data_IF_191506855648
#
_entry.id   IF_191506855648
#
_cell.length_a   1.000
_cell.length_b   1.000
_cell.length_c   1.000
_cell.angle_alpha   90.00
_cell.angle_beta   90.00
_cell.angle_gamma   90.00
#
_symmetry.space_group_name_H-M   'P 1'
#
loop_
_entity.id
_entity.type
_entity.pdbx_description
1 polymer ?
#
# COMPACT_ATOMS: atom_id res chain seq x y z
N UNK A 1 -46.04 -2.62 -5.19
CA UNK A 1 -47.32 -2.82 -4.49
C UNK A 1 -46.88 -4.71 -3.71
N UNK A 2 -45.62 -4.53 -3.57
CA UNK A 2 -44.73 -5.27 -2.10
C UNK A 2 -44.43 -4.63 -1.21
N UNK A 3 -44.80 -4.76 -0.05
CA UNK A 3 -44.39 -3.72 1.40
C UNK A 3 -45.41 -5.05 2.14
N UNK A 4 -45.02 -5.52 3.28
CA UNK A 4 -45.76 -5.99 4.75
C UNK A 4 -45.57 -7.80 4.48
N UNK A 5 -44.73 -7.96 4.48
CA UNK A 5 -44.41 -9.75 5.16
C UNK A 5 -43.17 -9.57 5.74
N UNK A 6 -43.10 -8.52 7.40
CA UNK A 6 -41.68 -9.50 8.26
C UNK A 6 -41.97 -8.84 9.48
N UNK A 7 -43.32 -9.65 9.60
CA UNK A 7 -43.63 -9.22 11.64
C UNK A 7 -43.98 -10.39 12.16
N UNK A 8 -43.65 -11.19 12.22
CA UNK A 8 -43.99 -12.64 12.68
C UNK A 8 -42.93 -13.63 13.06
N UNK A 9 -41.22 -12.83 13.12
CA UNK A 9 -40.49 -13.95 14.08
C UNK A 9 -39.55 -13.58 15.10
N UNK A 10 -40.07 -12.69 15.58
CA UNK A 10 -39.64 -12.10 17.16
C UNK A 10 -40.22 -12.80 18.31
N UNK A 11 -40.98 -13.40 18.25
CA UNK A 11 -41.79 -14.00 19.29
C UNK A 11 -40.93 -14.91 19.93
N UNK A 12 -40.33 -15.99 18.75
CA UNK A 12 -39.93 -17.59 19.78
C UNK A 12 -38.79 -17.29 20.19
N UNK A 13 -38.11 -16.36 20.81
CA UNK A 13 -37.10 -16.10 21.69
C UNK A 13 -36.84 -16.33 22.54
N UNK A 14 -38.07 -15.21 23.69
CA UNK A 14 -38.38 -15.00 24.27
C UNK A 14 -39.08 -15.95 25.60
N UNK A 15 -39.31 -16.94 25.28
CA UNK A 15 -39.70 -18.10 25.72
C UNK A 15 -38.56 -19.22 26.15
N UNK A 16 -37.19 -18.98 26.27
CA UNK A 16 -36.23 -20.13 26.48
C UNK A 16 -35.86 -19.65 27.58
N UNK A 17 -36.31 -18.55 28.24
CA UNK A 17 -35.29 -18.08 29.66
C UNK A 17 -36.09 -18.37 30.61
N UNK A 18 -37.02 -18.95 30.54
CA UNK A 18 -37.70 -19.30 31.74
C UNK A 18 -37.81 -20.51 32.72
N UNK A 19 -37.29 -21.51 32.00
CA UNK A 19 -36.61 -22.56 32.51
C UNK A 19 -36.04 -22.76 33.66
N UNK A 20 -36.24 -22.72 35.03
CA UNK A 20 -34.91 -22.52 35.77
C UNK A 20 -34.03 -23.77 36.04
N UNK A 21 -32.80 -22.67 35.33
CA UNK A 21 -31.68 -23.43 35.46
C UNK A 21 -31.27 -22.67 36.58
N UNK A 22 -30.53 -23.54 37.96
CA UNK A 22 -29.96 -23.06 39.13
C UNK A 22 -28.86 -22.07 38.97
N UNK A 23 -29.20 -20.58 38.91
CA UNK A 23 -27.96 -19.71 38.72
C UNK A 23 -26.67 -19.85 39.68
N UNK A 24 -26.67 -20.61 40.69
CA UNK A 24 -25.89 -21.00 41.93
C UNK A 24 -24.69 -22.09 41.32
N UNK A 25 -25.06 -22.79 40.45
CA UNK A 25 -24.33 -24.07 39.85
C UNK A 25 -23.53 -23.32 38.90
N UNK A 26 -23.96 -22.35 38.10
CA UNK A 26 -23.65 -22.18 36.88
C UNK A 26 -22.80 -21.01 36.50
N UNK A 27 -22.83 -20.27 37.98
CA UNK A 27 -21.62 -19.38 37.90
C UNK A 27 -20.08 -19.78 38.57
N UNK A 28 -19.85 -21.10 39.40
CA UNK A 28 -18.96 -21.70 39.90
C UNK A 28 -18.55 -22.46 39.08
N UNK A 29 -19.17 -22.43 37.65
CA UNK A 29 -18.57 -23.02 35.95
C UNK A 29 -17.51 -22.33 35.41
N UNK A 30 -18.18 -21.07 35.18
CA UNK A 30 -17.92 -19.81 34.21
C UNK A 30 -16.81 -19.23 34.95
N UNK A 31 -16.77 -19.02 36.51
CA UNK A 31 -15.30 -18.83 36.85
C UNK A 31 -14.06 -19.58 36.20
N UNK A 32 -14.35 -21.34 36.87
CA UNK A 32 -12.84 -22.04 36.19
C UNK A 32 -12.34 -21.91 35.05
N UNK A 33 -13.43 -21.42 33.92
CA UNK A 33 -13.09 -21.71 32.46
C UNK A 33 -12.67 -20.11 31.94
N UNK A 34 -12.39 -19.53 32.77
CA UNK A 34 -12.53 -18.07 32.61
C UNK A 34 -10.59 -17.94 32.15
N UNK A 35 -9.59 -18.42 32.53
CA UNK A 35 -8.24 -18.15 32.52
C UNK A 35 -7.71 -18.66 31.49
N UNK A 36 -8.33 -19.93 30.57
CA UNK A 36 -8.48 -20.75 29.73
C UNK A 36 -8.61 -19.99 28.84
N UNK A 37 -9.67 -18.93 28.50
CA UNK A 37 -10.15 -18.39 27.33
C UNK A 37 -9.22 -17.07 27.47
N UNK A 38 -8.62 -16.70 28.30
CA UNK A 38 -8.03 -14.98 28.21
C UNK A 38 -6.25 -15.46 27.82
N UNK A 39 -5.74 -16.61 27.98
CA UNK A 39 -4.70 -17.12 27.39
C UNK A 39 -4.90 -17.25 25.92
N UNK A 40 -5.85 -17.80 25.37
CA UNK A 40 -5.89 -17.42 23.66
C UNK A 40 -5.66 -16.62 23.09
N UNK A 41 -5.95 -15.64 23.55
CA UNK A 41 -6.95 -13.64 22.82
C UNK A 41 -5.11 -13.09 22.49
N UNK A 42 -3.93 -13.59 23.40
CA UNK A 42 -2.74 -13.03 23.79
C UNK A 42 -1.98 -13.49 22.51
N UNK A 43 -1.91 -14.32 22.24
CA UNK A 43 -1.23 -15.51 21.08
C UNK A 43 -1.83 -15.07 19.89
N UNK A 44 -2.76 -14.36 19.16
CA UNK A 44 -3.25 -13.17 18.20
C UNK A 44 -2.27 -12.43 17.71
N UNK A 45 -0.69 -12.76 16.98
CA UNK A 45 -0.04 -12.04 16.89
C UNK A 45 -1.06 -11.34 15.54
N UNK A 46 -0.66 -10.03 15.45
CA UNK A 46 -1.93 -9.50 14.21
C UNK A 46 -1.15 -9.84 12.74
N UNK A 47 -2.20 -10.19 11.72
CA UNK A 47 -1.74 -10.86 10.75
C UNK A 47 -1.28 -8.93 10.23
N UNK A 48 0.42 -9.13 10.84
CA UNK A 48 1.17 -7.56 10.01
C UNK A 48 1.27 -7.65 8.44
N UNK A 49 0.07 -6.79 7.89
CA UNK A 49 0.07 -6.86 6.39
C UNK A 49 1.20 -5.78 6.64
N UNK A 50 2.19 -6.37 5.79
CA UNK A 50 3.79 -5.60 5.53
C UNK A 50 3.45 -3.69 5.11
N UNK A 51 3.38 -3.05 5.94
CA UNK A 51 3.72 -1.98 6.31
C UNK A 51 4.92 -1.22 5.11
N UNK A 52 5.63 -1.99 5.33
CA UNK A 52 7.27 -1.36 4.69
C UNK A 52 7.30 -2.81 4.01
N UNK A 53 7.69 -2.70 2.33
CA UNK A 53 8.33 -3.16 1.89
C UNK A 53 9.68 -4.08 2.45
N UNK A 54 10.04 -4.99 2.24
CA UNK A 54 11.53 -5.67 2.29
C UNK A 54 11.75 -5.82 1.28
N UNK A 55 13.51 -4.90 1.56
CA UNK A 55 14.47 -5.22 0.17
C UNK A 55 14.33 -6.71 -0.41
N UNK A 56 14.72 -6.75 -1.37
CA UNK A 56 15.08 -8.03 -2.41
C UNK A 56 16.27 -8.48 -1.86
N UNK A 57 16.70 -9.50 -1.46
CA UNK A 57 17.79 -9.90 -0.80
C UNK A 57 17.70 -11.22 -2.02
N UNK A 58 18.94 -11.29 -2.92
CA UNK A 58 19.28 -12.18 -3.76
C UNK A 58 19.79 -13.50 -3.19
N UNK A 59 20.21 -14.06 -2.31
CA UNK A 59 20.42 -14.87 -1.35
C UNK A 59 19.76 -15.72 -1.12
N UNK A 60 18.00 -14.94 -1.19
CA UNK A 60 16.97 -15.75 -1.41
C UNK A 60 16.67 -16.95 -2.32
N UNK A 61 17.95 -17.02 -3.72
CA UNK A 61 17.29 -17.86 -4.59
C UNK A 61 18.16 -18.82 -4.22
N UNK A 62 19.34 -19.46 -3.41
CA UNK A 62 19.56 -20.54 -2.81
C UNK A 62 18.26 -21.63 -2.42
N UNK A 63 17.44 -21.08 -1.83
CA UNK A 63 16.27 -21.58 -1.69
C UNK A 63 15.50 -22.10 -2.19
N UNK A 64 15.31 -22.20 -3.58
CA UNK A 64 14.67 -21.87 -4.89
C UNK A 64 15.21 -23.81 -5.43
N UNK A 65 13.85 -24.04 -5.52
CA UNK A 65 14.33 -25.62 -6.07
C UNK A 65 14.38 -26.01 -7.62
N UNK A 66 14.31 -24.90 -8.67
CA UNK A 66 14.61 -24.51 -9.86
C UNK A 66 14.57 -22.88 -10.16
N UNK A 67 15.96 -22.82 -10.61
CA UNK A 67 16.32 -21.34 -11.51
C UNK A 67 16.28 -21.52 -12.73
N UNK A 68 15.72 -20.70 -13.94
CA UNK A 68 15.92 -20.83 -15.35
C UNK A 68 15.63 -19.51 -15.69
N UNK A 69 16.05 -19.74 -16.89
CA UNK A 69 15.95 -18.66 -18.15
C UNK A 69 14.74 -18.93 -18.97
N UNK A 70 13.56 -18.20 -18.94
CA UNK A 70 12.25 -18.46 -19.62
C UNK A 70 12.01 -17.21 -21.05
N UNK A 71 10.88 -17.49 -21.60
CA UNK A 71 10.37 -16.62 -22.15
C UNK A 71 8.65 -16.21 -22.05
N UNK A 72 8.38 -15.41 -21.78
CA UNK A 72 6.93 -15.26 -21.01
C UNK A 72 5.88 -15.16 -22.06
N UNK A 73 5.31 -16.22 -22.00
CA UNK A 73 4.03 -16.63 -23.48
C UNK A 73 2.61 -16.19 -23.10
N UNK A 74 2.20 -16.14 -21.80
CA UNK A 74 1.07 -15.70 -20.96
C UNK A 74 1.29 -15.46 -19.74
N UNK A 75 0.12 -14.53 -19.05
CA UNK A 75 0.05 -13.91 -17.95
C UNK A 75 -1.37 -13.48 -17.95
N UNK A 76 -2.09 -14.02 -16.79
CA UNK A 76 -3.41 -13.46 -16.27
C UNK A 76 -3.49 -14.02 -14.69
N UNK A 77 -4.46 -12.68 -14.44
CA UNK A 77 -4.75 -12.26 -12.93
C UNK A 77 -6.21 -13.52 -12.84
N UNK A 78 -5.84 -14.66 -11.75
CA UNK A 78 -7.16 -15.40 -11.69
C UNK A 78 -7.86 -14.86 -10.60
N UNK A 79 -8.76 -14.34 -10.51
CA UNK A 79 -9.74 -14.16 -9.67
C UNK A 79 -10.36 -14.80 -8.61
N UNK A 80 -9.97 -15.39 -7.82
CA UNK A 80 -10.90 -16.58 -6.57
C UNK A 80 -12.33 -16.01 -5.77
N UNK A 81 -13.74 -16.33 -6.11
CA UNK A 81 -14.51 -15.92 -5.40
C UNK A 81 -14.12 -16.30 -3.67
N UNK A 82 -14.74 -15.78 -3.06
CA UNK A 82 -14.65 -15.87 -1.53
C UNK A 82 -15.81 -17.40 -1.56
N UNK A 83 -15.06 -18.31 -0.37
CA UNK A 83 -14.61 -18.30 0.67
C UNK A 83 -13.17 -18.85 -0.33
N UNK A 84 -12.22 -19.44 -1.31
CA UNK A 84 -11.36 -19.66 -1.79
C UNK A 84 -10.12 -18.34 -1.51
N UNK A 85 -8.81 -19.20 -0.46
CA UNK A 85 -7.77 -18.25 -0.28
C UNK A 85 -6.95 -19.12 -1.08
N UNK A 86 -5.68 -18.22 -2.05
CA UNK A 86 -5.92 -17.07 -1.96
C UNK A 86 -7.14 -16.59 -2.95
N UNK A 87 -7.25 -15.51 -2.54
CA UNK A 87 -8.54 -14.08 -2.79
C UNK A 87 -8.38 -13.79 -4.91
N UNK A 88 -6.84 -14.02 -4.86
CA UNK A 88 -6.20 -13.70 -5.88
C UNK A 88 -5.10 -13.89 -6.13
N UNK A 89 -4.81 -14.74 -7.72
CA UNK A 89 -2.82 -14.58 -7.46
C UNK A 89 -2.70 -14.40 -9.10
N UNK A 90 -1.02 -14.15 -9.66
CA UNK A 90 -0.87 -14.38 -11.36
C UNK A 90 -0.76 -15.42 -11.60
N UNK A 91 -1.09 -16.37 -12.68
CA UNK A 91 -0.81 -17.54 -13.43
C UNK A 91 -0.24 -17.24 -14.63
N UNK A 92 1.40 -17.37 -14.55
CA UNK A 92 2.26 -16.71 -15.13
C UNK A 92 2.69 -18.22 -16.80
N UNK A 93 2.61 -18.00 -17.70
CA UNK A 93 2.80 -19.40 -18.39
C UNK A 93 4.23 -19.24 -19.35
N UNK A 94 5.07 -19.86 -19.18
CA UNK A 94 6.56 -19.47 -19.49
C UNK A 94 7.23 -20.67 -20.56
N UNK A 95 7.60 -20.32 -21.36
CA UNK A 95 8.86 -21.39 -22.40
C UNK A 95 10.11 -21.21 -21.57
N UNK A 96 10.81 -22.09 -20.78
CA UNK A 96 12.29 -22.59 -20.60
C UNK A 96 13.15 -22.68 -21.58
N UNK A 97 14.16 -21.57 -22.04
CA UNK A 97 14.98 -21.35 -22.06
C UNK A 97 16.66 -22.10 -21.99
N UNK A 98 16.97 -22.41 -20.72
CA UNK A 98 17.75 -22.25 -20.11
C UNK A 98 17.94 -23.04 -18.59
N UNK A 99 18.31 -24.24 -17.93
CA UNK A 99 18.20 -24.42 -16.36
C UNK A 99 19.60 -23.83 -16.11
N UNK A 100 19.38 -23.35 -15.19
CA UNK A 100 20.79 -22.48 -14.31
C UNK A 100 20.92 -23.07 -12.77
N UNK A 101 19.68 -23.61 -12.14
CA UNK A 101 19.41 -24.57 -11.01
C UNK A 101 18.45 -25.86 -11.29
N UNK A 102 18.42 -26.56 -10.85
CA UNK A 102 17.55 -27.80 -10.81
C UNK A 102 16.93 -28.03 -12.27
N UNK A 103 15.64 -28.91 -12.35
CA UNK A 103 15.69 -28.63 -13.53
C UNK A 103 13.95 -28.22 -13.88
N UNK A 104 13.37 -27.92 -14.76
CA UNK A 104 12.24 -27.84 -15.73
C UNK A 104 11.50 -28.01 -16.32
N UNK A 105 10.55 -28.02 -16.52
CA UNK A 105 9.60 -28.79 -18.40
C UNK A 105 9.98 -27.96 -18.93
N UNK A 106 9.81 -28.16 -20.87
CA UNK A 106 10.30 -26.96 -21.17
C UNK A 106 8.94 -25.86 -21.53
N UNK A 107 7.74 -26.48 -20.88
CA UNK A 107 6.91 -25.45 -20.84
C UNK A 107 6.34 -25.81 -19.80
N UNK A 108 5.94 -25.03 -19.09
CA UNK A 108 5.39 -24.53 -17.51
C UNK A 108 4.36 -23.31 -17.09
N UNK A 109 3.69 -23.38 -16.03
CA UNK A 109 2.56 -22.66 -15.87
C UNK A 109 3.46 -22.39 -14.61
N UNK A 110 3.46 -21.48 -13.81
CA UNK A 110 3.88 -20.59 -12.69
C UNK A 110 2.43 -19.80 -11.72
N UNK A 111 2.54 -20.55 -10.26
CA UNK A 111 1.39 -19.57 -9.59
C UNK A 111 2.90 -18.62 -9.14
N UNK A 112 2.08 -17.55 -8.80
CA UNK A 112 2.51 -15.83 -8.32
C UNK A 112 1.61 -15.99 -7.29
N UNK A 113 2.12 -16.65 -5.95
CA UNK A 113 0.91 -15.93 -4.72
C UNK A 113 0.56 -14.77 -4.03
N UNK A 114 1.18 -13.74 -4.80
CA UNK A 114 0.80 -12.46 -4.55
C UNK A 114 0.20 -12.13 -2.64
N UNK A 115 1.15 -11.99 -1.96
CA UNK A 115 0.61 -12.11 -0.35
C UNK A 115 0.56 -10.87 0.10
N UNK A 116 1.02 -9.99 -0.48
CA UNK A 116 0.88 -8.41 0.33
C UNK A 116 0.78 -7.13 -0.83
N UNK A 117 0.92 -7.11 -2.19
CA UNK A 117 1.18 -5.91 -3.11
C UNK A 117 -0.25 -6.63 -4.22
N UNK A 118 -0.88 -6.88 -4.89
CA UNK A 118 -1.37 -7.29 -5.58
C UNK A 118 -0.73 -8.04 -6.58
N UNK A 119 -1.21 -9.20 -7.61
CA UNK A 119 -1.14 -9.17 -8.87
C UNK A 119 -1.57 -8.35 -9.56
N UNK A 120 0.20 -7.60 -10.28
CA UNK A 120 -0.25 -6.54 -11.38
C UNK A 120 -1.55 -7.23 -12.26
N UNK A 121 -2.31 -6.35 -13.44
CA UNK A 121 -3.08 -6.59 -14.11
C UNK A 121 -2.21 -6.90 -15.16
N UNK A 122 -1.13 -6.55 -15.68
CA UNK A 122 -0.03 -7.00 -16.40
C UNK A 122 1.55 -7.17 -15.81
N UNK A 123 2.41 -7.85 -16.35
CA UNK A 123 4.11 -7.97 -16.23
C UNK A 123 4.83 -6.97 -16.66
N UNK A 124 5.49 -6.48 -16.57
CA UNK A 124 6.50 -5.26 -17.11
C UNK A 124 7.01 -5.96 -18.63
N UNK A 125 7.15 -4.90 -19.73
CA UNK A 125 7.07 -5.42 -21.05
C UNK A 125 8.74 -6.04 -21.12
N UNK A 126 9.78 -5.68 -19.95
CA UNK A 126 10.72 -6.42 -19.60
C UNK A 126 11.12 -7.49 -19.17
N UNK A 127 9.80 -8.43 -18.45
CA UNK A 127 9.83 -9.53 -18.30
C UNK A 127 9.36 -10.65 -19.26
N UNK A 128 9.87 -10.27 -20.72
CA UNK A 128 9.37 -11.25 -22.19
C UNK A 128 10.34 -11.96 -21.62
N UNK A 129 11.43 -11.83 -21.74
CA UNK A 129 12.76 -13.24 -20.94
C UNK A 129 13.51 -12.79 -19.87
N UNK A 130 13.31 -13.61 -18.98
CA UNK A 130 13.31 -13.44 -17.37
C UNK A 130 14.02 -14.28 -16.93
N UNK A 131 14.72 -14.42 -15.78
CA UNK A 131 15.09 -15.74 -15.13
C UNK A 131 14.03 -15.41 -13.69
N UNK A 132 13.69 -16.66 -13.30
CA UNK A 132 12.40 -16.82 -12.70
C UNK A 132 13.38 -18.18 -11.66
N UNK A 133 13.23 -17.83 -10.68
CA UNK A 133 13.24 -18.73 -9.22
C UNK A 133 11.85 -19.54 -9.00
N UNK A 134 12.08 -20.54 -8.47
CA UNK A 134 10.62 -21.29 -8.34
C UNK A 134 10.87 -22.40 -7.15
N UNK A 135 9.83 -22.58 -6.38
CA UNK A 135 9.63 -23.64 -5.32
C UNK A 135 8.64 -24.74 -5.72
N UNK A 136 9.35 -26.25 -5.49
CA UNK A 136 7.84 -26.86 -5.63
C UNK A 136 6.08 -26.62 -4.37
N UNK A 137 5.29 -26.69 -5.37
CA UNK A 137 4.25 -26.68 -4.81
C UNK A 137 4.01 -27.45 -3.44
N UNK A 138 4.32 -28.83 -3.97
CA UNK A 138 3.98 -29.89 -2.65
C UNK A 138 5.75 -29.65 -2.07
N UNK A 139 5.65 -29.89 -0.94
CA UNK A 139 6.48 -30.59 0.09
C UNK A 139 7.59 -29.98 0.37
N UNK A 140 7.44 -28.44 0.04
CA UNK A 140 8.74 -27.50 0.53
C UNK A 140 8.11 -26.88 1.82
N UNK A 141 8.54 -27.13 2.95
CA UNK A 141 8.83 -26.38 4.21
C UNK A 141 9.36 -25.30 4.16
N UNK A 142 9.47 -24.18 3.41
CA UNK A 142 10.14 -22.91 3.45
C UNK A 142 10.10 -22.09 4.59
N UNK A 143 10.44 -22.10 5.82
CA UNK A 143 10.30 -21.44 6.89
C UNK A 143 9.63 -19.52 6.72
N UNK A 144 8.58 -19.50 7.24
CA UNK A 144 7.90 -18.13 7.21
C UNK A 144 6.93 -17.99 5.88
N UNK A 145 6.73 -19.26 4.75
CA UNK A 145 5.92 -18.93 3.75
C UNK A 145 4.33 -19.63 4.72
N UNK A 146 3.57 -18.31 3.73
CA UNK A 146 1.98 -18.79 3.85
C UNK A 146 1.57 -20.15 3.53
N UNK A 147 2.50 -21.18 3.25
CA UNK A 147 2.02 -22.40 2.78
C UNK A 147 0.22 -22.61 2.72
N UNK A 148 -1.25 -22.18 3.47
CA UNK A 148 -1.84 -21.98 3.66
C UNK A 148 -2.81 -21.59 2.70
N UNK A 149 -2.82 -20.89 1.39
CA UNK A 149 -3.12 -20.54 0.21
C UNK A 149 -3.40 -21.08 -0.48
N UNK A 150 -2.51 -21.93 -0.77
CA UNK A 150 -2.25 -22.96 -2.00
C UNK A 150 -2.64 -24.75 -2.16
N UNK A 151 -3.18 -24.89 -1.18
CA UNK A 151 -4.07 -26.57 -0.99
C UNK A 151 -4.91 -26.65 -2.04
N UNK A 152 -5.30 -26.21 -3.46
CA UNK A 152 -5.89 -26.77 -3.99
C UNK A 152 -5.05 -28.04 -4.99
N UNK A 153 -5.49 -28.98 -5.57
CA UNK A 153 -4.96 -29.92 -6.30
C UNK A 153 -4.80 -29.37 -7.57
N UNK A 154 -5.30 -28.04 -8.26
CA UNK A 154 -5.77 -28.19 -9.45
C UNK A 154 -4.50 -27.07 -9.92
N UNK A 155 -3.54 -26.52 -8.77
CA UNK A 155 -2.87 -25.77 -9.20
C UNK A 155 -1.40 -25.82 -10.14
N UNK A 156 -0.64 -25.45 -10.57
CA UNK A 156 0.80 -25.68 -10.82
C UNK A 156 1.81 -26.24 -9.96
N UNK A 157 2.61 -27.03 -10.53
CA UNK A 157 3.17 -27.81 -9.28
C UNK A 157 4.63 -26.54 -9.44
N UNK A 158 4.34 -25.62 -9.72
CA UNK A 158 5.45 -24.74 -9.05
C UNK A 158 5.28 -23.14 -8.78
N UNK A 159 5.42 -22.75 -8.07
CA UNK A 159 5.15 -21.43 -7.32
C UNK A 159 6.40 -20.58 -7.39
N UNK A 160 6.09 -19.48 -7.88
CA UNK A 160 7.13 -18.22 -8.12
C UNK A 160 7.96 -17.97 -6.58
N UNK A 161 9.25 -18.19 -6.49
CA UNK A 161 9.78 -17.43 -4.95
C UNK A 161 9.70 -16.13 -4.68
N UNK A 162 9.08 -15.84 -4.15
CA UNK A 162 9.11 -14.50 -3.72
C UNK A 162 8.89 -15.00 -1.77
N UNK A 163 9.62 -14.24 -1.01
CA UNK A 163 10.05 -13.71 0.63
C UNK A 163 8.38 -12.91 0.51
N UNK A 164 8.12 -13.39 2.26
CA UNK A 164 7.21 -12.30 2.36
C UNK A 164 7.70 -10.86 2.41
N UNK A 165 6.61 -10.06 1.71
CA UNK A 165 6.71 -8.39 1.71
C UNK A 165 7.97 -8.23 0.74
N UNK A 166 8.68 -9.16 -0.16
CA UNK A 166 9.63 -8.56 -0.42
C UNK A 166 8.95 -8.65 -2.21
N UNK A 167 9.75 -8.50 -3.16
CA UNK A 167 9.12 -8.70 -4.51
C UNK A 167 9.64 -10.25 -5.08
N UNK A 168 8.62 -10.56 -6.47
CA UNK A 168 8.23 -12.20 -6.15
C UNK A 168 10.44 -12.59 -7.33
N UNK A 169 11.00 -13.17 -7.45
CA UNK A 169 11.68 -13.88 -8.16
C UNK A 169 11.50 -13.65 -9.47
N UNK A 170 11.52 -12.66 -9.81
CA UNK A 170 10.97 -12.24 -11.52
C UNK A 170 11.81 -11.38 -12.20
N UNK A 171 13.28 -11.47 -12.71
CA UNK A 171 14.14 -10.40 -12.97
C UNK A 171 14.39 -10.72 -14.31
N UNK A 172 14.19 -9.03 -15.11
CA UNK A 172 14.46 -9.08 -16.28
C UNK A 172 15.55 -10.27 -17.17
N UNK A 173 15.99 -10.75 -18.37
CA UNK A 173 17.24 -11.17 -18.47
C UNK A 173 17.63 -10.54 -19.05
N UNK A 174 19.17 -10.48 -18.55
CA UNK A 174 20.63 -9.70 -19.19
C UNK A 174 21.74 -11.05 -18.45
N UNK A 175 22.54 -10.97 -19.49
CA UNK A 175 24.01 -12.08 -18.96
C UNK A 175 24.79 -11.21 -17.72
N UNK A 176 24.50 -10.03 -17.34
CA UNK A 176 24.99 -9.48 -16.31
C UNK A 176 24.23 -10.23 -14.76
N UNK A 177 22.52 -10.24 -15.19
CA UNK A 177 21.82 -10.66 -14.18
C UNK A 177 22.22 -12.26 -13.86
N UNK A 178 22.34 -13.12 -15.25
CA UNK A 178 22.32 -14.50 -15.29
C UNK A 178 23.75 -14.57 -14.09
N UNK A 179 24.86 -14.05 -14.24
CA UNK A 179 26.12 -14.40 -13.88
C UNK A 179 26.25 -13.98 -12.83
N UNK A 180 25.31 -12.94 -12.14
CA UNK A 180 25.13 -12.51 -11.01
C UNK A 180 24.23 -13.52 -10.21
N UNK A 181 23.14 -14.25 -10.51
CA UNK A 181 22.48 -15.49 -9.89
C UNK A 181 23.13 -16.58 -9.68
N UNK A 182 24.00 -16.76 -10.77
CA UNK A 182 24.64 -18.19 -10.54
C UNK A 182 26.13 -17.30 -9.55
N UNK A 183 26.41 -16.86 -8.93
CA UNK A 183 27.43 -16.40 -8.30
C UNK A 183 26.88 -16.06 -6.79
N UNK A 184 25.71 -15.67 -6.85
CA UNK A 184 25.13 -16.17 -5.29
C UNK A 184 24.85 -17.53 -5.32
N UNK A 185 24.08 -18.10 -6.16
CA UNK A 185 23.95 -19.89 -6.32
C UNK A 185 25.37 -20.97 -5.89
N UNK A 186 26.58 -20.46 -6.27
CA UNK A 186 27.52 -20.66 -6.27
C UNK A 186 28.34 -20.31 -4.52
N UNK A 187 27.51 -19.99 -4.00
CA UNK A 187 27.85 -18.83 -2.73
C UNK A 187 29.06 -17.84 -2.75
N UNK A 188 29.32 -17.28 -3.63
CA UNK A 188 29.93 -16.23 -3.59
C UNK A 188 28.79 -14.67 -3.62
N UNK A 189 29.73 -13.95 -3.17
CA UNK A 189 29.24 -12.40 -2.94
C UNK A 189 28.06 -11.78 -4.09
N UNK A 190 26.96 -11.56 -4.10
CA UNK A 190 26.67 -10.50 -5.09
C UNK A 190 27.46 -9.36 -5.40
N UNK A 191 28.02 -9.15 -6.71
CA UNK A 191 29.11 -8.23 -7.94
C UNK A 191 28.05 -6.77 -7.29
N UNK A 192 29.13 -5.76 -6.99
CA UNK A 192 28.49 -4.30 -6.05
C UNK A 192 27.77 -3.61 -7.37
N UNK A 193 27.98 -4.11 -8.27
CA UNK A 193 28.06 -3.49 -9.88
C UNK A 193 26.66 -4.08 -10.02
N UNK A 194 25.81 -5.39 -9.78
CA UNK A 194 24.70 -5.95 -9.91
C UNK A 194 23.39 -5.08 -8.98
N UNK A 195 23.67 -3.92 -9.20
CA UNK A 195 22.92 -2.78 -8.92
C UNK A 195 21.41 -2.89 -9.71
N UNK A 196 20.95 -3.46 -10.67
CA UNK A 196 19.48 -3.77 -10.87
C UNK A 196 19.06 -4.79 -10.03
N UNK A 197 19.45 -5.09 -8.57
CA UNK A 197 18.51 -5.12 -7.77
C UNK A 197 18.04 -4.16 -6.82
N UNK A 198 18.51 -3.34 -7.01
CA UNK A 198 18.58 -1.56 -6.36
C UNK A 198 17.86 -0.84 -7.01
N UNK A 199 17.71 -1.49 -8.37
CA UNK A 199 17.63 -0.19 -9.72
C UNK A 199 16.13 0.42 -9.60
N UNK A 200 15.32 0.05 -9.22
CA UNK A 200 13.78 0.40 -9.11
C UNK A 200 13.98 1.47 -7.84
N UNK A 201 14.55 0.55 -6.89
CA UNK A 201 15.01 1.04 -5.30
C UNK A 201 15.89 2.56 -5.82
N UNK A 202 16.10 2.74 -6.50
CA UNK A 202 17.08 3.81 -6.35
C UNK A 202 16.25 5.10 -7.43
N UNK A 203 15.46 4.62 -8.35
CA UNK A 203 14.13 5.68 -9.42
C UNK A 203 12.98 5.86 -7.98
N UNK A 204 12.96 4.31 -7.01
CA UNK A 204 12.18 5.39 -5.90
C UNK A 204 12.58 6.07 -4.79
N UNK A 205 13.53 6.07 -4.48
CA UNK A 205 14.70 6.89 -3.72
C UNK A 205 14.55 8.34 -4.51
N UNK A 206 14.68 8.32 -5.58
CA UNK A 206 15.25 9.27 -6.88
C UNK A 206 13.99 10.24 -6.66
N UNK A 207 12.99 9.45 -7.15
CA UNK A 207 11.47 10.15 -6.93
C UNK A 207 11.21 11.01 -5.63
N UNK A 208 11.34 9.84 -4.56
CA UNK A 208 11.11 10.67 -3.44
C UNK A 208 11.28 11.77 -3.16
N UNK A 209 13.18 11.66 -3.84
CA UNK A 209 13.96 13.39 -3.27
C UNK A 209 13.54 14.32 -4.27
N UNK A 210 13.41 14.01 -5.61
CA UNK A 210 12.70 15.14 -6.53
C UNK A 210 11.14 15.52 -6.05
N UNK A 211 10.28 14.61 -5.16
CA UNK A 211 8.94 15.25 -4.34
C UNK A 211 9.26 15.30 -3.14
N UNK A 212 10.37 15.55 -2.49
CA UNK A 212 10.50 16.06 -1.46
C UNK A 212 10.66 17.86 -1.56
N UNK A 213 11.84 17.66 -2.72
CA UNK A 213 12.42 19.14 -3.61
C UNK A 213 11.25 19.78 -3.74
N UNK A 214 10.02 19.19 -4.21
CA UNK A 214 8.92 19.49 -4.74
C UNK A 214 8.01 20.24 -3.67
N UNK A 215 7.97 19.71 -2.56
CA UNK A 215 7.15 19.79 -1.41
C UNK A 215 7.90 20.75 -0.57
N UNK A 216 9.17 20.98 -0.21
CA UNK A 216 10.03 22.21 0.00
C UNK A 216 9.33 23.59 -0.59
N UNK A 217 9.36 23.14 -1.94
CA UNK A 217 9.30 24.14 -2.77
C UNK A 217 8.44 25.18 -2.63
N UNK A 218 7.05 24.24 -2.51
CA UNK A 218 5.55 24.75 -2.23
C UNK A 218 5.51 25.19 -1.18
N UNK A 219 6.27 24.71 -0.19
CA UNK A 219 5.50 25.23 1.58
C UNK A 219 6.61 26.61 1.61
N UNK A 220 8.05 27.01 0.49
CA UNK A 220 8.45 28.37 0.20
C UNK A 220 7.53 28.90 -0.16
N UNK A 221 6.78 28.71 -1.46
CA UNK A 221 5.71 29.36 -2.01
C UNK A 221 4.62 30.17 -1.10
N UNK A 222 4.02 28.68 -0.20
CA UNK A 222 3.38 29.11 0.47
C UNK A 222 3.60 30.44 1.91
N UNK A 223 4.94 30.28 2.18
CA UNK A 223 5.05 31.57 3.23
C UNK A 223 5.64 32.90 1.87
N UNK A 224 5.70 32.70 1.06
CA UNK A 224 6.15 34.00 -0.23
C UNK A 224 4.70 34.61 -0.23
N UNK A 225 3.58 33.99 -0.60
CA UNK A 225 1.94 34.29 -1.16
C UNK A 225 1.55 34.77 0.25
N UNK A 226 1.93 33.98 1.39
CA UNK A 226 1.34 34.65 3.11
C UNK A 226 2.11 36.16 3.19
N UNK A 227 3.23 35.75 3.00
CA UNK A 227 3.98 37.58 3.35
C UNK A 227 3.41 38.94 2.35
N UNK A 228 3.10 38.49 0.94
CA UNK A 228 2.61 39.13 0.04
C UNK A 228 1.11 39.73 0.47
N UNK A 229 0.45 38.51 0.92
CA UNK A 229 -1.04 38.76 1.28
C UNK A 229 -1.02 39.78 2.42
N UNK A 230 0.08 39.51 3.97
CA UNK A 230 0.07 40.57 4.74
C UNK A 230 0.62 41.78 4.22
N UNK A 231 1.70 42.11 3.58
CA UNK A 231 1.90 43.22 2.60
C UNK A 231 0.94 44.16 1.98
N UNK A 232 -0.02 43.44 1.10
CA UNK A 232 -1.19 44.28 0.56
C UNK A 232 -1.82 44.66 1.43
N UNK A 233 -2.56 43.82 2.75
CA UNK A 233 -3.23 44.46 4.13
C UNK A 233 -3.15 45.09 4.19
N UNK A 234 -1.36 45.78 4.46
CA UNK A 234 -1.20 46.46 5.10
C UNK A 234 -1.24 47.76 4.24
N UNK A 235 -1.08 47.76 2.94
CA UNK A 235 -0.80 48.86 2.38
C UNK A 235 -2.20 49.48 2.14
N UNK A 236 -3.48 48.31 2.09
CA UNK A 236 -4.47 48.43 2.30
C UNK A 236 -5.14 49.16 3.25
N UNK A 237 -4.86 49.08 4.32
CA UNK A 237 -5.38 49.85 6.13
C UNK A 237 -4.74 51.24 5.64
N UNK A 238 -3.58 51.41 4.96
CA UNK A 238 -2.59 52.11 4.76
C UNK A 238 -3.86 53.12 3.86
N UNK A 239 -3.81 53.13 2.86
CA UNK A 239 -5.30 53.80 2.19
C UNK A 239 -6.11 54.00 2.44
N UNK A 240 -7.13 53.10 3.34
CA UNK A 240 -8.48 53.67 3.98
C UNK A 240 -8.14 54.76 5.03
N UNK A 241 -7.06 54.49 5.71
CA UNK A 241 -6.36 55.78 6.60
C UNK A 241 -6.11 57.29 6.06
N UNK A 242 -5.67 56.91 5.04
CA UNK A 242 -5.44 58.41 3.94
C UNK A 242 -6.57 58.98 3.16
N UNK A 243 -7.41 57.67 2.83
CA UNK A 243 -8.85 57.75 2.82
C UNK A 243 -9.90 58.81 3.82
N UNK A 244 -9.79 58.10 4.86
CA UNK A 244 -10.49 58.35 6.12
C UNK A 244 -10.22 60.42 6.28
N UNK A 245 -8.83 60.44 6.51
CA UNK A 245 -8.01 61.87 6.49
C UNK A 245 -8.37 62.71 5.61
N UNK A 246 -8.20 62.47 3.95
CA UNK A 246 -9.20 63.15 3.32
C UNK A 246 -10.14 63.65 3.49
N UNK A 247 -11.45 62.45 3.67
CA UNK A 247 -13.10 63.07 3.98
C UNK A 247 -13.20 63.77 5.23
N UNK A 248 -12.32 63.37 6.24
CA UNK A 248 -12.11 64.65 7.22
C UNK A 248 -11.98 65.86 6.87
N UNK A 249 -10.62 65.77 6.17
CA UNK A 249 -10.18 66.98 5.83
C UNK A 249 -11.10 68.21 4.86
N UNK A 250 -11.87 67.28 4.03
CA UNK A 250 -13.31 67.82 3.09
C UNK A 250 -14.64 68.02 3.54
N UNK A 251 -14.78 67.47 4.78
CA UNK A 251 -15.72 67.78 6.03
C UNK A 251 -15.62 69.17 6.23
N UNK A 252 -14.86 69.28 6.59
CA UNK A 252 -14.00 70.16 8.07
C UNK A 252 -13.66 71.78 7.13
N UNK A 253 -13.54 71.38 5.94
CA UNK A 253 -13.83 72.58 4.58
C UNK A 253 -14.74 72.79 4.66
N UNK A 254 -15.73 72.18 4.68
CA UNK A 254 -17.20 72.58 3.88
C UNK A 254 -18.17 72.84 5.09
N UNK A 255 -17.53 72.91 6.92
CA UNK A 255 -18.03 73.40 7.85
C UNK A 255 -17.64 74.88 8.39
N UNK A 256 -16.34 74.70 8.02
CA UNK A 256 -15.60 76.33 7.89
C UNK A 256 -16.19 77.40 7.07
N UNK A 257 -16.27 76.74 5.77
CA UNK A 257 -16.86 77.60 4.58
C UNK A 257 -19.02 77.62 4.51
N UNK A 258 -19.36 76.89 5.17
CA UNK A 258 -20.90 77.42 5.57
C UNK A 258 -20.48 78.53 6.74
N UNK A 259 -19.85 78.29 8.21
CA UNK A 259 -19.23 79.24 9.16
C UNK A 259 -19.31 80.78 8.33
N UNK A 260 -18.33 80.69 7.47
CA UNK A 260 -17.86 81.75 7.27
C UNK A 260 -18.92 83.07 6.01
N UNK A 261 -19.98 81.67 5.27
CA UNK A 261 -20.35 82.21 4.66
C UNK A 261 -22.02 82.86 5.24
N UNK A 262 -22.15 82.28 6.75
CA UNK A 262 -23.16 82.60 7.57
C UNK A 262 -23.10 84.24 8.16
N UNK A 263 -21.68 84.07 8.44
CA UNK A 263 -20.88 84.77 9.18
C UNK A 263 -21.25 86.50 8.49
N UNK A 264 -20.70 86.26 6.94
CA UNK A 264 -20.71 87.71 6.14
C UNK A 264 -22.26 87.56 5.96
N UNK A 265 -22.96 86.79 6.19
CA UNK A 265 -24.94 87.28 5.48
C UNK A 265 -24.86 87.93 6.66
N UNK A 266 -24.98 87.69 8.03
CA UNK A 266 -25.10 88.75 9.76
C UNK A 266 -24.73 90.02 9.72
N UNK A 267 -23.51 89.74 9.02
CA UNK A 267 -22.76 91.27 9.43
C UNK A 267 -22.96 91.83 8.01
N UNK A 268 -23.92 92.24 7.54
CA UNK A 268 -24.74 93.28 6.41
C UNK A 268 -26.14 93.76 6.52
#
# INVERSE_FOLDING_TARGET
MKRIEKAAKVNAFAAFFLSGVDVRGLMGRILACWPVLAGAVLAASPAVACIVPEPFDPSYVRQADAVFVASLSGYEVIRADPPQVPANYGLITVTVVDNIKGKSPLRLQLVWGNSTFGAPEQLSPDLRRMIVATVASEGGHTPGRAQSAFASRDLPEATVLQESCSAPFLLPYASSTQAAVEAVLAGRPVPDDADWFNAERRQELARREIDRGRLEQLARLDRENKALREEVAAKEAEMERRNFAMAIGAALLLVVGTAFFWWRRFAR
#
